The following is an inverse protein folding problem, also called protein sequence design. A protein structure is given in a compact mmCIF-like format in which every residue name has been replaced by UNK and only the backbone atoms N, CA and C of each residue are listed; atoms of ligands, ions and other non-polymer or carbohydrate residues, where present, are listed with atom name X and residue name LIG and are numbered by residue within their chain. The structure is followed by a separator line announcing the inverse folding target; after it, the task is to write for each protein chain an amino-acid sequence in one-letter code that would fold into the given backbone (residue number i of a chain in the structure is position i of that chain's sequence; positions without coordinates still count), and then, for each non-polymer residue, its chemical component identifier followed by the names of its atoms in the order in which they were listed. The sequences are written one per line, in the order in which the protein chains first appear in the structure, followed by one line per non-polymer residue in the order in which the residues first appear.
data_IF_796487681730
#
_entry.id   IF_796487681730
#
_cell.length_a   1.000
_cell.length_b   1.000
_cell.length_c   1.000
_cell.angle_alpha   90.00
_cell.angle_beta   90.00
_cell.angle_gamma   90.00
#
_symmetry.space_group_name_H-M   'P 1'
#
loop_
_entity.id
_entity.type
_entity.pdbx_description
1 polymer ?
#
# COMPACT_ATOMS: atom_id res chain seq x y z
N UNK A 1 0.20 11.19 12.25
CA UNK A 1 1.28 10.25 11.59
C UNK A 1 1.01 9.33 11.43
N UNK A 2 1.17 8.67 10.75
CA UNK A 2 1.42 7.12 10.18
C UNK A 2 2.57 6.35 10.86
N UNK A 3 3.85 7.46 11.29
CA UNK A 3 4.66 7.35 11.68
C UNK A 3 4.78 7.20 12.93
N UNK A 4 3.89 7.35 14.15
CA UNK A 4 3.92 7.55 15.53
C UNK A 4 2.35 7.43 15.43
N UNK A 5 1.53 6.61 16.09
CA UNK A 5 0.52 6.22 16.55
C UNK A 5 0.17 7.43 17.79
N UNK A 6 -0.78 7.58 17.98
CA UNK A 6 -1.27 7.92 19.14
C UNK A 6 -1.96 7.39 20.14
N UNK A 7 -1.67 5.63 20.35
CA UNK A 7 -2.41 4.76 21.07
C UNK A 7 -1.37 4.01 21.70
N UNK A 8 -1.81 3.33 22.64
CA UNK A 8 -0.68 2.92 23.33
C UNK A 8 -0.73 1.23 22.78
N UNK A 9 0.14 0.82 23.10
CA UNK A 9 0.73 -0.80 22.79
C UNK A 9 -0.41 -1.65 23.11
N UNK A 10 -0.86 -2.88 21.48
CA UNK A 10 -1.44 -3.75 21.97
C UNK A 10 -3.35 -3.53 22.47
N UNK A 11 -3.51 -1.86 22.00
CA UNK A 11 -4.90 -1.51 21.81
C UNK A 11 -5.73 -2.58 21.05
N UNK A 12 -5.75 -2.19 19.50
CA UNK A 12 -6.77 -2.81 18.84
C UNK A 12 -6.45 -4.49 18.42
N UNK A 13 -7.64 -5.54 18.30
CA UNK A 13 -8.02 -6.18 17.31
C UNK A 13 -7.43 -6.44 16.05
N UNK A 14 -7.33 -5.35 15.08
CA UNK A 14 -7.36 -5.47 13.79
C UNK A 14 -6.89 -3.58 13.72
N UNK A 15 -5.93 -3.54 12.43
CA UNK A 15 -5.85 -1.92 11.65
C UNK A 15 -6.16 -2.53 10.32
N UNK A 16 -6.33 -1.47 9.82
CA UNK A 16 -6.93 -1.15 8.07
C UNK A 16 -6.17 0.28 7.59
N UNK A 17 -5.65 -0.15 6.51
CA UNK A 17 -5.34 1.25 5.98
C UNK A 17 -5.32 0.90 4.43
N UNK A 18 -6.64 2.15 3.85
CA UNK A 18 -6.67 2.23 2.69
C UNK A 18 -6.07 3.45 2.10
N UNK A 19 -5.46 2.77 0.72
CA UNK A 19 -4.67 3.79 -0.17
C UNK A 19 -3.82 4.97 0.59
N UNK A 20 -3.09 4.78 1.54
CA UNK A 20 -2.61 5.42 2.49
C UNK A 20 -1.22 5.35 2.56
N UNK A 21 -0.99 4.02 3.07
CA UNK A 21 0.41 3.42 3.40
C UNK A 21 1.47 4.02 2.19
N UNK A 22 1.49 4.21 1.21
CA UNK A 22 2.52 4.84 0.07
C UNK A 22 2.32 6.50 0.27
N UNK A 23 2.04 6.63 0.73
CA UNK A 23 1.60 8.32 1.26
C UNK A 23 2.62 8.36 2.47
N UNK A 24 2.91 7.39 3.28
CA UNK A 24 3.52 7.66 4.59
C UNK A 24 5.21 7.31 4.35
N UNK A 25 5.36 8.31 4.80
CA UNK A 25 7.27 8.78 4.06
C UNK A 25 8.23 7.67 4.53
N UNK A 26 7.88 7.31 5.65
CA UNK A 26 8.73 5.19 5.94
C UNK A 26 7.55 4.73 6.11
N UNK A 27 6.98 3.61 4.83
CA UNK A 27 5.93 2.97 5.22
C UNK A 27 6.42 1.81 6.08
N UNK A 28 7.69 1.57 6.01
CA UNK A 28 7.67 0.26 6.98
C UNK A 28 7.68 0.43 8.50
N UNK A 29 8.41 2.20 8.69
CA UNK A 29 8.05 2.00 10.02
C UNK A 29 6.64 2.10 10.36
N UNK A 30 5.71 2.56 9.40
CA UNK A 30 4.26 2.83 9.60
C UNK A 30 3.64 1.60 9.67
N UNK A 31 4.05 0.54 9.01
CA UNK A 31 3.95 -0.82 9.04
C UNK A 31 4.52 -1.46 10.81
N UNK A 32 5.13 -1.12 10.98
CA UNK A 32 5.80 -1.56 12.40
C UNK A 32 4.96 -0.68 13.73
N UNK A 33 4.28 0.46 13.46
CA UNK A 33 3.41 1.45 14.47
C UNK A 33 2.49 0.48 14.40
N UNK A 34 1.75 0.34 13.27
CA UNK A 34 0.31 -0.07 13.26
C UNK A 34 0.54 -1.77 14.06
N UNK A 35 1.82 -2.61 13.81
CA UNK A 35 1.90 -3.97 14.59
C UNK A 35 2.25 -3.57 16.31
N UNK A 36 2.35 -2.74 16.99
CA UNK A 36 2.36 -1.99 17.90
C UNK A 36 1.49 -1.57 18.39
N UNK A 37 0.49 -1.21 18.02
CA UNK A 37 -0.77 -0.90 18.54
C UNK A 37 -1.72 -2.18 18.65
N UNK A 38 -1.41 -3.42 17.78
CA UNK A 38 -2.45 -4.48 17.99
C UNK A 38 -1.68 -5.60 18.64
N UNK A 39 -3.06 -5.88 18.90
CA UNK A 39 -2.86 -6.98 19.89
C UNK A 39 -2.37 -8.40 19.47
N UNK A 40 -1.44 -9.01 19.96
CA UNK A 40 -1.28 -10.22 19.95
C UNK A 40 -2.12 -11.01 19.20
N UNK A 41 -1.84 -11.76 18.09
CA UNK A 41 -3.15 -12.78 16.92
C UNK A 41 -3.84 -11.67 16.54
N UNK A 42 -3.62 -10.12 16.43
CA UNK A 42 -4.75 -9.17 16.01
C UNK A 42 -4.07 -9.36 14.43
N UNK A 43 -4.76 -8.54 13.43
CA UNK A 43 -4.63 -8.74 11.60
C UNK A 43 -4.53 -6.75 11.34
N UNK A 44 -4.08 -6.94 10.22
CA UNK A 44 -3.37 -5.84 9.38
C UNK A 44 -4.28 -6.25 8.08
N UNK A 45 -5.04 -5.67 7.04
CA UNK A 45 -5.65 -5.44 5.87
C UNK A 45 -4.94 -3.73 5.08
N UNK A 46 -4.41 -4.25 4.08
CA UNK A 46 -3.44 -2.88 3.56
C UNK A 46 -4.01 -3.17 1.89
N UNK A 47 -5.14 -2.21 1.70
CA UNK A 47 -5.45 -1.85 0.21
C UNK A 47 -4.89 -0.76 -0.53
N UNK A 48 -4.27 -1.13 -1.39
CA UNK A 48 -3.34 -0.33 -1.98
C UNK A 48 -3.13 -0.49 -3.64
N UNK A 49 -2.49 0.58 -4.15
CA UNK A 49 -2.24 0.27 -5.62
C UNK A 49 -1.10 -0.85 -5.81
N UNK A 50 -0.95 -1.46 -6.75
CA UNK A 50 -0.21 -2.47 -6.92
C UNK A 50 0.13 -2.92 -8.38
N UNK A 51 1.05 -3.90 -9.06
CA UNK A 51 1.51 -4.06 -10.06
C UNK A 51 0.35 -4.70 -11.03
N UNK A 52 0.18 -4.76 -12.77
CA UNK A 52 -0.70 -5.75 -12.62
C UNK A 52 -0.16 -7.47 -13.04
N UNK A 53 -0.76 -7.82 -12.95
CA UNK A 53 -0.22 -9.23 -13.07
C UNK A 53 -0.35 -9.86 -14.71
N UNK A 54 -0.76 -8.99 -15.50
CA UNK A 54 -0.68 -9.94 -16.89
C UNK A 54 0.04 -8.78 -17.71
N UNK A 55 1.76 -8.96 -18.28
CA UNK A 55 2.93 -8.87 -18.37
C UNK A 55 2.30 -7.42 -19.72
N UNK A 56 1.41 -8.00 -20.85
CA UNK A 56 1.50 -6.88 -21.71
C UNK A 56 0.14 -5.52 -21.74
N UNK A 57 -0.75 -6.01 -20.18
CA UNK A 57 -1.60 -5.56 -19.51
C UNK A 57 -0.73 -4.07 -18.64
N UNK A 58 0.25 -4.70 -17.97
CA UNK A 58 1.37 -3.79 -17.37
C UNK A 58 2.18 -3.38 -18.28
N UNK A 59 2.84 -3.05 -19.02
CA UNK A 59 3.28 -2.21 -19.96
C UNK A 59 2.37 -1.11 -20.55
N UNK A 60 1.18 -1.54 -21.34
CA UNK A 60 -0.18 -0.50 -21.24
C UNK A 60 -0.17 0.48 -20.15
N UNK A 61 -0.50 -0.24 -19.14
CA UNK A 61 -0.90 0.62 -17.61
C UNK A 61 0.46 1.68 -17.43
N UNK A 62 1.88 1.21 -17.62
CA UNK A 62 2.85 1.84 -17.13
C UNK A 62 3.54 2.83 -18.09
N UNK A 63 2.56 2.82 -19.43
CA UNK A 63 2.46 3.68 -20.25
C UNK A 63 1.71 4.76 -20.15
N UNK A 64 0.49 4.21 -20.03
CA UNK A 64 -0.66 5.13 -19.63
C UNK A 64 -0.38 6.37 -18.33
N UNK A 65 0.37 5.98 -16.98
CA UNK A 65 0.51 6.43 -15.92
C UNK A 65 2.11 7.39 -16.25
N UNK A 66 2.71 6.98 -17.04
CA UNK A 66 3.89 7.92 -17.34
C UNK A 66 3.38 8.95 -18.87
N UNK A 67 3.11 8.63 -20.04
CA UNK A 67 2.88 9.39 -20.82
C UNK A 67 1.11 10.17 -20.89
N UNK A 68 0.26 9.26 -20.94
CA UNK A 68 -0.97 9.59 -20.84
C UNK A 68 -1.60 10.45 -19.59
N UNK A 69 -1.59 10.02 -18.40
CA UNK A 69 -2.16 10.50 -17.23
C UNK A 69 -1.77 11.88 -17.00
N UNK A 70 -0.46 12.33 -17.06
CA UNK A 70 -0.01 13.76 -16.70
C UNK A 70 -0.71 14.59 -17.45
N UNK A 71 -0.55 14.67 -19.13
CA UNK A 71 -1.17 15.59 -19.99
C UNK A 71 -3.01 15.79 -19.77
N UNK A 72 -3.45 14.69 -19.95
CA UNK A 72 -5.10 14.39 -19.70
C UNK A 72 -5.33 15.24 -17.94
N UNK A 73 -4.54 14.76 -16.94
CA UNK A 73 -4.98 15.55 -15.70
C UNK A 73 -5.00 17.29 -16.02
N UNK A 74 -3.77 17.60 -16.33
CA UNK A 74 -3.84 19.09 -16.76
C UNK A 74 -5.02 19.83 -17.71
N UNK A 75 -4.94 18.95 -18.63
CA UNK A 75 -6.42 19.72 -19.34
C UNK A 75 -7.80 19.61 -18.47
N UNK A 76 -8.15 18.43 -17.39
CA UNK A 76 -9.46 18.10 -16.88
C UNK A 76 -9.69 18.45 -15.69
N UNK A 77 -8.10 18.69 -15.12
CA UNK A 77 -8.55 18.40 -13.37
C UNK A 77 -8.19 19.93 -12.82
N UNK A 78 -8.80 20.73 -11.82
CA UNK A 78 -8.58 21.77 -11.24
C UNK A 78 -7.05 21.31 -10.34
N UNK A 79 -6.52 20.46 -10.31
CA UNK A 79 -5.42 20.26 -9.44
C UNK A 79 -4.37 19.32 -9.72
N UNK A 80 -3.76 19.20 -11.34
CA UNK A 80 -3.10 18.48 -12.42
C UNK A 80 -1.81 17.61 -11.17
N UNK A 81 -1.15 17.93 -10.77
CA UNK A 81 0.13 17.82 -9.47
C UNK A 81 -0.33 16.91 -8.62
N UNK A 82 -1.58 16.73 -8.50
CA UNK A 82 -1.82 15.89 -7.47
C UNK A 82 -1.82 14.42 -8.15
N UNK A 83 -2.53 14.79 -9.45
CA UNK A 83 -2.63 13.48 -10.33
C UNK A 83 -1.15 13.04 -10.63
N UNK A 84 -0.24 13.89 -10.91
CA UNK A 84 1.25 13.50 -11.39
C UNK A 84 1.34 13.16 -10.12
N UNK A 85 1.47 13.57 -9.08
CA UNK A 85 2.30 12.80 -7.90
C UNK A 85 1.67 11.45 -7.66
N UNK A 86 0.55 11.13 -7.75
CA UNK A 86 -0.30 9.88 -7.73
C UNK A 86 0.47 8.84 -8.46
N UNK A 87 0.51 9.02 -10.27
CA UNK A 87 0.82 8.46 -10.77
C UNK A 87 2.85 7.81 -10.35
N UNK A 88 3.17 8.83 -9.52
CA UNK A 88 4.42 9.02 -9.35
C UNK A 88 4.62 7.99 -8.43
N UNK A 89 3.74 7.97 -7.60
CA UNK A 89 3.95 7.23 -6.19
C UNK A 89 3.70 5.91 -6.41
N UNK A 90 2.48 5.41 -7.38
CA UNK A 90 2.24 4.22 -7.68
C UNK A 90 3.49 3.72 -8.41
N UNK A 91 4.03 4.05 -9.67
CA UNK A 91 5.26 3.55 -10.35
C UNK A 91 6.06 3.23 -9.13
N UNK A 92 6.43 3.85 -8.16
CA UNK A 92 7.75 4.21 -6.83
C UNK A 92 7.46 2.74 -6.31
N UNK A 93 6.10 2.16 -5.64
CA UNK A 93 5.03 1.21 -4.59
C UNK A 93 5.70 -0.12 -5.27
N UNK A 94 6.09 -0.96 -4.32
CA UNK A 94 6.52 -1.94 -4.06
C UNK A 94 5.33 -2.85 -4.84
N UNK A 95 5.98 -4.13 -5.93
CA UNK A 95 4.95 -4.91 -6.20
C UNK A 95 4.45 -6.03 -5.18
N UNK A 96 3.45 -6.40 -5.27
CA UNK A 96 2.68 -7.36 -4.43
C UNK A 96 3.87 -8.24 -3.78
N UNK A 97 4.59 -8.80 -3.96
CA UNK A 97 5.69 -9.68 -3.44
C UNK A 97 6.47 -9.12 -2.25
N UNK A 98 7.12 -7.81 -3.09
CA UNK A 98 7.61 -7.02 -2.20
C UNK A 98 7.25 -6.21 -1.10
N UNK A 99 5.86 -6.00 -1.41
CA UNK A 99 5.03 -5.84 -0.25
C UNK A 99 4.71 -6.87 0.63
N UNK A 100 4.34 -8.12 0.35
CA UNK A 100 4.19 -8.65 1.27
C UNK A 100 5.17 -9.32 2.61
N UNK A 101 6.22 -8.92 1.91
CA UNK A 101 7.68 -9.35 2.35
C UNK A 101 8.32 -8.07 3.32
N UNK A 102 7.54 -7.00 3.15
CA UNK A 102 8.09 -5.67 3.85
C UNK A 102 6.58 -5.58 5.32
N UNK A 103 5.86 -6.28 4.89
CA UNK A 103 4.42 -6.34 5.93
C UNK A 103 5.65 -7.59 6.78
N UNK A 104 6.04 -8.76 6.60
CA UNK A 104 6.52 -9.57 7.16
C UNK A 104 7.28 -9.51 7.92
N UNK A 105 8.65 -8.44 7.26
CA UNK A 105 9.63 -8.20 8.32
C UNK A 105 9.40 -6.83 9.31
N UNK A 106 8.11 -6.61 9.42
CA UNK A 106 7.75 -5.53 10.69
C UNK A 106 6.70 -5.79 11.11
N UNK A 107 7.23 -6.74 11.88
CA UNK A 107 5.95 -7.38 13.17
C UNK A 107 5.16 -7.90 12.71
N UNK A 108 4.69 -8.63 11.47
CA UNK A 108 3.67 -8.98 11.16
C UNK A 108 4.10 -10.64 10.25
N UNK A 109 3.24 -11.48 10.47
CA UNK A 109 3.59 -13.35 9.70
C UNK A 109 2.31 -13.30 8.83
N UNK A 110 2.76 -14.15 7.89
CA UNK A 110 1.91 -15.12 7.10
C UNK A 110 1.10 -13.75 6.37
N UNK A 111 2.12 -12.79 5.49
CA UNK A 111 1.28 -11.80 4.46
C UNK A 111 1.42 -12.54 3.15
N UNK A 112 0.07 -12.49 2.71
CA UNK A 112 -0.60 -12.62 1.80
C UNK A 112 -1.97 -11.58 0.82
N UNK A 113 -1.97 -11.66 -0.20
CA UNK A 113 -2.65 -10.92 -0.90
C UNK A 113 -3.68 -11.36 -1.67
N UNK A 114 -4.56 -10.58 -2.28
CA UNK A 114 -5.94 -10.85 -3.22
C UNK A 114 -5.34 -9.48 -4.06
N UNK A 115 -5.23 -10.34 -5.44
CA UNK A 115 -5.36 -9.12 -6.38
C UNK A 115 -6.77 -9.07 -7.26
N UNK A 116 -6.90 -7.76 -7.50
CA UNK A 116 -8.15 -6.27 -7.91
C UNK A 116 -8.03 -6.60 -9.05
N UNK A 117 -8.74 -5.92 -9.99
CA UNK A 117 -8.70 -5.15 -11.25
C UNK A 117 -7.24 -5.53 -11.88
N UNK A 118 -6.92 -7.24 -12.47
CA UNK A 118 -5.61 -7.77 -12.82
C UNK A 118 -4.47 -7.29 -12.17
N UNK A 119 -4.44 -6.57 -10.90
CA UNK A 119 -3.50 -6.65 -10.06
C UNK A 119 -3.38 -5.02 -9.90
N UNK A 120 -3.65 -4.09 -10.17
CA UNK A 120 -3.94 -2.67 -10.42
C UNK A 120 -3.94 -2.35 -8.42
N UNK A 121 -4.84 -3.34 -8.11
CA UNK A 121 -5.16 -3.07 -6.68
C UNK A 121 -4.86 -4.33 -5.99
N UNK A 122 -3.81 -4.59 -4.63
CA UNK A 122 -4.07 -5.71 -4.28
C UNK A 122 -4.73 -5.33 -2.87
N UNK A 123 -5.08 -6.47 -1.93
CA UNK A 123 -5.58 -6.40 -0.59
C UNK A 123 -4.47 -7.45 0.11
N UNK A 124 -3.65 -7.12 0.74
CA UNK A 124 -2.86 -7.70 1.84
C UNK A 124 -3.23 -7.96 3.09
N UNK A 125 -3.15 -9.12 3.22
CA UNK A 125 -3.75 -9.22 4.76
C UNK A 125 -2.31 -10.27 5.58
N UNK A 126 -2.22 -10.00 7.29
CA UNK A 126 -1.23 -10.80 7.64
C UNK A 126 -1.75 -10.80 9.52
N UNK A 127 -1.08 -11.27 10.08
CA UNK A 127 -1.67 -11.56 11.32
C UNK A 127 -0.12 -11.11 12.04
N UNK A 128 -0.49 -10.80 13.50
CA UNK A 128 0.78 -9.87 14.36
C UNK A 128 1.02 -11.35 15.06
N UNK A 129 1.76 -11.93 15.24
CA UNK A 129 2.44 -13.28 16.31
C UNK A 129 2.06 -13.18 17.47
N UNK A 130 1.37 -14.16 18.25
CA UNK A 130 1.00 -14.32 19.32
C UNK A 130 2.28 -13.88 20.60
N UNK A 131 3.31 -13.65 20.33
CA UNK A 131 4.53 -13.18 21.00
C UNK A 131 5.34 -12.26 20.80
#
# INVERSE_FOLDING_TARGET
DGMKLPFADETFDAVTISYGLRNIHDFELGLREMARVTKPGGRIAVAEFSKPIIPVFGTVYKEYLTRLLPPIAKLVSSNPEAYVYLADSIRAWPDQEELAAAINRNGWEGAGWKNMTLGIVALHSATKPLR
#
